data_IF_186283859957
#
_entry.id   IF_186283859957
#
_cell.length_a   1.000
_cell.length_b   1.000
_cell.length_c   1.000
_cell.angle_alpha   90.00
_cell.angle_beta   90.00
_cell.angle_gamma   90.00
#
_symmetry.space_group_name_H-M   'P 1'
#
loop_
_entity.id
_entity.type
_entity.pdbx_description
1 polymer ?
#
# COMPACT_ATOMS: atom_id res chain seq x y z
N UNK A 1 19.44 1.95 6.43
CA UNK A 1 18.91 2.47 4.83
C UNK A 1 17.54 1.52 4.58
N UNK A 2 16.75 2.24 3.99
CA UNK A 2 15.59 1.63 3.89
C UNK A 2 15.87 0.49 2.30
N UNK A 3 15.18 0.03 1.69
CA UNK A 3 15.29 -0.72 0.65
C UNK A 3 13.76 -1.09 -0.14
N UNK A 4 13.67 -1.30 -1.37
CA UNK A 4 12.57 -1.79 -2.05
C UNK A 4 12.36 -3.08 -1.30
N UNK A 5 13.22 -3.90 -1.09
CA UNK A 5 13.05 -5.44 -0.57
C UNK A 5 12.40 -5.81 0.84
N UNK A 6 12.31 -4.25 1.60
CA UNK A 6 11.47 -4.56 2.50
C UNK A 6 10.02 -4.25 2.39
N UNK A 7 9.60 -4.28 1.10
CA UNK A 7 8.18 -4.04 0.73
C UNK A 7 8.17 -5.76 1.02
N UNK A 8 8.57 -6.97 0.98
CA UNK A 8 8.66 -8.23 0.88
C UNK A 8 8.07 -8.57 1.90
N UNK A 9 8.98 -7.85 3.04
CA UNK A 9 8.38 -8.20 4.33
C UNK A 9 7.45 -7.73 4.96
N UNK A 10 6.77 -6.47 3.87
CA UNK A 10 5.43 -6.12 4.55
C UNK A 10 4.62 -7.10 3.95
N UNK A 11 4.81 -7.23 2.99
CA UNK A 11 3.50 -8.36 1.89
C UNK A 11 3.61 -9.29 3.08
N UNK A 12 5.11 -10.43 3.64
CA UNK A 12 4.82 -11.56 4.47
C UNK A 12 3.76 -11.26 5.33
N UNK A 13 4.37 -10.07 6.41
CA UNK A 13 3.49 -10.08 7.45
C UNK A 13 2.09 -9.83 7.45
N UNK A 14 1.63 -9.39 6.23
CA UNK A 14 0.05 -8.87 5.72
C UNK A 14 -0.59 -10.42 5.73
N UNK A 15 -0.04 -11.16 5.15
CA UNK A 15 -0.52 -12.73 5.06
C UNK A 15 -0.19 -13.61 6.42
N UNK A 16 0.44 -13.45 6.70
CA UNK A 16 0.79 -13.55 8.26
C UNK A 16 -0.53 -13.27 8.73
N UNK A 17 -0.63 -12.33 8.57
CA UNK A 17 -1.34 -11.59 9.90
C UNK A 17 -3.25 -11.85 9.57
N UNK A 18 -3.15 -11.95 8.41
CA UNK A 18 -4.70 -12.39 7.44
C UNK A 18 -4.96 -14.00 8.21
N UNK A 19 -3.95 -14.87 8.12
CA UNK A 19 -3.90 -15.90 8.19
C UNK A 19 -4.27 -16.30 9.56
N UNK A 20 -3.72 -15.89 10.46
CA UNK A 20 -3.47 -15.88 12.00
C UNK A 20 -4.48 -15.20 12.80
N UNK A 21 -4.53 -14.23 12.23
CA UNK A 21 -5.66 -12.94 12.73
C UNK A 21 -5.37 -12.90 14.48
N UNK A 22 -4.55 -12.09 14.76
CA UNK A 22 -3.89 -12.00 16.51
C UNK A 22 -5.30 -10.81 16.96
N UNK A 23 -4.69 -10.61 17.71
CA UNK A 23 -5.66 -9.62 18.64
C UNK A 23 -4.83 -8.55 18.57
N UNK A 24 -5.36 -7.89 18.36
CA UNK A 24 -5.06 -6.30 18.41
C UNK A 24 -4.30 -5.78 17.15
N UNK A 25 -4.41 -6.26 15.93
CA UNK A 25 -4.23 -6.48 14.82
C UNK A 25 -4.87 -5.56 14.04
N UNK A 26 -4.61 -4.37 13.58
CA UNK A 26 -4.77 -3.71 12.61
C UNK A 26 -5.21 -4.28 11.13
N UNK A 27 -4.13 -4.66 10.73
CA UNK A 27 -3.87 -5.81 9.44
C UNK A 27 -5.57 -6.70 9.55
N UNK A 28 -5.09 -7.58 11.06
CA UNK A 28 -6.84 -8.98 11.19
C UNK A 28 -7.69 -7.72 10.99
N UNK A 29 -7.67 -6.81 11.22
CA UNK A 29 -9.22 -6.18 11.70
C UNK A 29 -9.85 -5.81 10.48
N UNK A 30 -8.88 -5.39 9.66
CA UNK A 30 -9.33 -4.61 8.53
C UNK A 30 -9.65 -5.70 7.28
N UNK A 31 -8.73 -6.66 7.21
CA UNK A 31 -9.23 -7.67 6.55
C UNK A 31 -10.34 -8.64 6.07
N UNK A 32 -10.85 -8.96 8.34
CA UNK A 32 -11.93 -8.85 8.94
C UNK A 32 -13.20 -8.63 7.84
N UNK A 33 -13.00 -7.28 7.96
CA UNK A 33 -14.07 -6.44 7.73
C UNK A 33 -14.47 -6.81 5.90
N UNK A 34 -13.46 -7.01 4.87
CA UNK A 34 -13.60 -7.64 3.69
C UNK A 34 -13.30 -6.30 3.05
N UNK A 35 -13.21 -6.52 1.62
CA UNK A 35 -12.92 -5.81 0.77
C UNK A 35 -13.44 -4.30 0.45
N UNK A 36 -15.04 -4.28 0.47
CA UNK A 36 -15.36 -2.79 0.65
C UNK A 36 -14.75 -1.88 1.39
N UNK A 37 -14.35 -2.49 2.70
CA UNK A 37 -13.87 -1.28 4.15
C UNK A 37 -12.27 -1.06 3.79
N UNK A 38 -11.91 -2.68 3.13
CA UNK A 38 -10.51 -1.67 2.68
C UNK A 38 -10.30 -1.12 1.54
N UNK A 39 -10.86 -0.94 0.72
CA UNK A 39 -11.19 -0.17 -0.28
C UNK A 39 -11.74 1.25 0.30
N UNK A 40 -12.45 1.49 0.53
CA UNK A 40 -12.95 2.73 1.46
C UNK A 40 -11.73 2.91 2.21
N UNK A 41 -10.90 2.40 2.87
CA UNK A 41 -9.89 3.30 3.91
C UNK A 41 -8.85 3.44 3.03
N UNK A 42 -8.71 2.59 1.72
CA UNK A 42 -7.68 3.12 0.37
C UNK A 42 -7.93 4.55 0.02
N UNK A 43 -9.39 4.63 -0.18
CA UNK A 43 -9.62 5.97 -0.93
C UNK A 43 -9.82 7.18 0.22
N UNK A 44 -9.62 6.70 1.76
CA UNK A 44 -9.51 7.71 2.69
C UNK A 44 -8.34 8.34 2.82
N UNK A 45 -6.99 7.33 2.82
CA UNK A 45 -5.47 7.76 2.78
C UNK A 45 -4.85 8.36 1.09
N UNK A 46 -5.77 8.16 0.59
CA UNK A 46 -5.61 8.60 -1.09
C UNK A 46 -5.74 10.12 -0.51
N UNK A 47 -6.72 10.44 -0.41
CA UNK A 47 -7.59 11.71 -0.04
C UNK A 47 -6.78 12.65 1.36
N UNK A 48 -5.76 12.17 2.21
CA UNK A 48 -4.94 12.33 3.16
C UNK A 48 -3.34 12.82 2.13
N UNK A 49 -3.31 12.23 1.36
CA UNK A 49 -2.18 12.42 0.81
C UNK A 49 -2.07 13.76 0.42
N UNK A 50 -3.54 14.16 -0.59
CA UNK A 50 -3.32 15.17 -1.26
C UNK A 50 -3.88 16.45 -0.09
N UNK A 51 -4.33 16.41 0.43
CA UNK A 51 -4.65 17.25 1.94
C UNK A 51 -3.13 17.85 2.35
N UNK A 52 -2.09 16.89 2.61
CA UNK A 52 -0.81 17.22 3.16
C UNK A 52 -0.23 17.61 2.20
N UNK A 53 0.13 17.13 1.11
CA UNK A 53 0.39 18.15 -0.22
C UNK A 53 0.33 19.28 -0.53
N UNK A 54 -0.84 19.68 -0.38
CA UNK A 54 -1.76 21.18 -0.50
C UNK A 54 -1.13 22.23 1.26
N UNK A 55 -1.52 21.52 1.93
CA UNK A 55 -2.29 22.28 3.60
C UNK A 55 -0.92 21.75 4.30
N UNK A 56 -0.44 20.98 4.43
CA UNK A 56 1.11 20.05 5.42
C UNK A 56 2.16 20.33 4.95
N UNK A 57 3.08 19.55 6.22
CA UNK A 57 4.42 19.92 5.74
C UNK A 57 5.39 18.61 5.33
N UNK A 58 6.18 18.94 4.75
CA UNK A 58 6.95 17.22 4.21
C UNK A 58 7.02 16.10 4.58
N UNK A 59 6.95 16.07 5.94
CA UNK A 59 6.85 15.24 7.05
C UNK A 59 5.77 14.17 6.96
N UNK A 60 4.49 15.28 7.13
CA UNK A 60 3.10 14.66 6.88
C UNK A 60 2.76 13.95 5.95
N UNK A 61 3.23 14.63 4.62
CA UNK A 61 3.07 14.00 3.37
C UNK A 61 3.52 12.60 2.96
N UNK A 62 4.98 12.27 4.03
CA UNK A 62 5.35 10.88 3.65
C UNK A 62 4.52 10.47 4.50
N UNK A 63 4.25 10.75 5.75
CA UNK A 63 3.65 9.55 6.61
C UNK A 63 2.32 9.69 6.11
N UNK A 64 1.63 10.13 5.23
CA UNK A 64 0.33 10.00 4.59
C UNK A 64 0.34 8.90 3.42
N UNK A 65 1.34 9.26 2.79
CA UNK A 65 2.04 8.56 1.67
C UNK A 65 2.35 7.09 1.65
N UNK A 66 3.33 6.67 3.40
CA UNK A 66 3.34 5.71 3.47
C UNK A 66 2.19 5.05 3.74
N UNK A 67 0.29 5.43 4.40
CA UNK A 67 -0.46 5.20 4.64
C UNK A 67 -0.95 4.71 3.69
N UNK A 68 -1.19 5.04 2.48
CA UNK A 68 -1.51 4.97 1.22
C UNK A 68 -0.88 3.69 0.78
N UNK A 69 0.44 3.35 0.30
CA UNK A 69 1.09 2.33 -0.19
C UNK A 69 0.69 1.68 1.13
N UNK A 70 0.88 1.21 2.23
CA UNK A 70 0.51 -0.39 3.28
C UNK A 70 -0.88 -0.50 2.83
N UNK A 71 -1.79 0.62 2.63
CA UNK A 71 -3.30 0.37 2.71
C UNK A 71 -3.48 -0.57 0.97
N UNK A 72 -2.94 -0.17 -0.01
CA UNK A 72 -3.11 -0.52 -1.12
C UNK A 72 -2.23 -1.95 -1.37
N UNK A 73 -0.99 -2.17 -0.53
CA UNK A 73 -0.44 -3.60 -0.52
C UNK A 73 -1.41 -4.39 0.59
N UNK A 74 -2.59 -4.20 1.78
CA UNK A 74 -3.23 -4.41 1.65
C UNK A 74 -4.62 -4.96 0.63
N UNK A 75 -5.17 -4.14 -0.08
CA UNK A 75 -6.09 -3.89 -0.90
C UNK A 75 -5.52 -5.02 -1.91
N UNK A 76 -4.37 -5.32 -2.69
CA UNK A 76 -3.65 -5.95 -3.59
C UNK A 76 -3.85 -7.67 -2.75
N UNK A 77 -3.12 -7.54 -1.57
CA UNK A 77 -3.10 -9.32 -1.19
C UNK A 77 -4.62 -9.61 -1.00
N UNK A 78 -5.70 -8.76 -0.97
CA UNK A 78 -6.72 -9.58 -0.82
C UNK A 78 -7.87 -9.85 -2.03
N UNK A 79 -6.99 -9.00 -3.28
CA UNK A 79 -7.00 -9.98 -4.45
C UNK A 79 -6.54 -11.03 -5.31
N UNK A 80 -5.36 -11.20 -4.05
CA UNK A 80 -3.89 -12.42 -4.68
C UNK A 80 -2.76 -11.96 -5.49
N UNK A 81 -2.94 -10.68 -5.51
CA UNK A 81 -2.17 -9.86 -5.58
C UNK A 81 -0.87 -9.21 -4.69
N UNK A 82 0.03 -8.78 -5.46
CA UNK A 82 0.88 -7.78 -4.39
C UNK A 82 1.25 -6.68 -4.99
N UNK A 83 2.53 -6.04 -4.63
CA UNK A 83 2.81 -4.85 -4.78
C UNK A 83 4.21 -5.43 -5.81
N UNK A 84 4.82 -6.34 -6.09
CA UNK A 84 6.09 -6.73 -7.01
C UNK A 84 4.97 -6.64 -7.93
N UNK A 85 3.65 -6.95 -8.20
CA UNK A 85 3.34 -6.70 -9.72
C UNK A 85 2.92 -5.66 -10.19
N UNK A 86 2.74 -4.47 -9.12
CA UNK A 86 2.47 -3.34 -9.35
C UNK A 86 3.80 -2.80 -9.98
N UNK A 87 4.95 -2.80 -9.57
CA UNK A 87 6.61 -2.76 -9.56
C UNK A 87 6.83 -3.16 -10.78
N UNK A 88 6.13 -4.17 -11.34
CA UNK A 88 6.27 -4.77 -13.14
C UNK A 88 5.82 -4.50 -13.84
N UNK A 89 4.26 -3.65 -13.66
CA UNK A 89 3.85 -3.02 -14.28
C UNK A 89 4.30 -1.71 -14.82
N UNK A 90 5.32 -0.76 -13.71
CA UNK A 90 5.93 -0.05 -14.07
C UNK A 90 6.81 0.09 -14.54
N UNK A 91 8.12 -1.20 -14.50
CA UNK A 91 8.82 -1.70 -14.88
C UNK A 91 8.69 -1.71 -16.72
N UNK A 92 7.65 -1.99 -16.89
CA UNK A 92 7.28 -2.37 -18.58
C UNK A 92 7.39 -0.96 -19.20
N UNK A 93 6.10 -0.19 -18.35
CA UNK A 93 6.15 1.25 -18.57
C UNK A 93 7.22 2.30 -18.67
N UNK A 94 8.07 1.78 -17.87
CA UNK A 94 9.27 2.47 -18.41
C UNK A 94 10.42 2.38 -19.42
N UNK A 95 9.78 1.33 -19.83
CA UNK A 95 10.51 1.56 -21.71
C UNK A 95 9.97 2.03 -22.44
N UNK A 96 8.41 2.38 -22.05
CA UNK A 96 8.01 3.38 -23.10
C UNK A 96 8.44 4.65 -22.86
N UNK A 97 8.65 5.14 -21.75
CA UNK A 97 8.60 6.34 -21.28
C UNK A 97 10.61 6.79 -21.63
N UNK A 98 11.06 6.18 -21.53
CA UNK A 98 12.71 5.94 -21.77
C UNK A 98 12.72 6.13 -23.23
N UNK A 99 11.55 5.39 -23.99
CA UNK A 99 12.08 5.14 -25.31
C UNK A 99 11.81 6.43 -26.60
N UNK A 100 11.35 7.03 -25.40
CA UNK A 100 10.57 8.35 -26.28
C UNK A 100 11.79 9.44 -26.34
N UNK A 101 12.99 8.93 -26.40
CA UNK A 101 13.94 9.97 -26.28
C UNK A 101 14.93 9.58 -27.47
#
# INVERSE_FOLDING_TARGET
MAKIEFLNEITEIIKKRKLTQPENSYIAELVAEGLPKISQKLGEEAVEVVVAALAEDKARLVSESADLIFHLMILLDSKDLNILDVVKELDNRNKKWTSKN
#
